data_IF_726148052916
#
_entry.id   IF_726148052916
#
_cell.length_a   1.000
_cell.length_b   1.000
_cell.length_c   1.000
_cell.angle_alpha   90.00
_cell.angle_beta   90.00
_cell.angle_gamma   90.00
#
_symmetry.space_group_name_H-M   'P 1'
#
loop_
_entity.id
_entity.type
_entity.pdbx_description
1 polymer ?
#
# COMPACT_ATOMS: atom_id res chain seq x y z
N UNK A 1 -2.86 15.57 -16.94
CA UNK A 1 -3.50 14.66 -16.71
C UNK A 1 -2.49 14.16 -15.16
N UNK A 2 -3.70 13.72 -14.40
CA UNK A 2 -3.09 12.68 -12.72
C UNK A 2 -2.69 11.29 -13.50
N UNK A 3 -1.33 11.09 -13.26
CA UNK A 3 -1.35 9.73 -13.30
C UNK A 3 -0.74 8.73 -11.68
N UNK A 4 -1.54 7.88 -11.91
CA UNK A 4 -1.48 7.29 -10.65
C UNK A 4 -1.53 5.53 -10.49
N UNK A 5 -0.54 5.05 -9.31
CA UNK A 5 -0.29 3.78 -9.38
C UNK A 5 -1.69 3.13 -9.19
N UNK A 6 -2.02 1.79 -9.56
CA UNK A 6 -2.87 0.83 -8.99
C UNK A 6 -3.41 0.53 -7.59
N UNK A 7 -1.88 0.24 -6.96
CA UNK A 7 -1.98 -0.24 -5.65
C UNK A 7 -1.92 1.06 -4.36
N UNK A 8 -2.47 1.92 -4.88
CA UNK A 8 -2.70 3.30 -3.92
C UNK A 8 -4.12 3.27 -2.49
N UNK A 9 -3.85 3.63 -2.05
CA UNK A 9 -5.05 3.82 -0.96
C UNK A 9 -6.27 4.50 -1.53
N UNK A 10 -7.27 3.67 -1.45
CA UNK A 10 -8.77 4.27 -1.64
C UNK A 10 -8.88 5.74 -1.71
N UNK A 11 -8.01 6.61 -0.49
CA UNK A 11 -8.89 7.87 -0.46
C UNK A 11 -8.22 8.87 -1.45
N UNK A 12 -7.61 8.47 -2.63
CA UNK A 12 -7.32 8.93 -3.82
C UNK A 12 -8.04 8.86 -4.86
N UNK A 13 -8.81 7.70 -4.86
CA UNK A 13 -9.72 7.80 -6.03
C UNK A 13 -11.08 8.85 -5.50
N UNK A 14 -11.47 8.95 -4.11
CA UNK A 14 -12.21 9.69 -3.38
C UNK A 14 -12.22 11.23 -3.74
N UNK A 15 -10.65 11.34 -3.67
CA UNK A 15 -10.10 12.54 -3.80
C UNK A 15 -10.58 12.77 -5.14
N UNK A 16 -9.87 12.00 -6.16
CA UNK A 16 -9.93 12.59 -7.61
C UNK A 16 -11.44 12.48 -8.04
N UNK A 17 -12.74 11.86 -7.38
CA UNK A 17 -13.89 11.65 -7.27
C UNK A 17 -14.71 13.11 -7.08
N UNK A 18 -14.12 13.97 -5.91
CA UNK A 18 -14.45 15.56 -5.18
C UNK A 18 -13.94 16.11 -6.35
N UNK A 19 -12.87 16.20 -6.57
CA UNK A 19 -12.05 16.60 -7.48
C UNK A 19 -12.34 17.11 -8.95
N UNK A 20 -13.40 15.84 -9.17
CA UNK A 20 -13.91 15.89 -10.79
C UNK A 20 -12.72 15.44 -11.92
N UNK A 21 -11.67 15.23 -10.86
CA UNK A 21 -10.63 14.76 -11.67
C UNK A 21 -10.40 13.17 -12.55
N UNK A 22 -10.58 12.72 -13.53
CA UNK A 22 -9.90 11.53 -14.22
C UNK A 22 -8.89 11.45 -13.86
N UNK A 23 -8.06 9.88 -13.26
CA UNK A 23 -6.86 9.62 -13.24
C UNK A 23 -6.95 8.85 -14.33
N UNK A 24 -5.67 8.41 -15.19
CA UNK A 24 -4.86 7.32 -15.73
C UNK A 24 -4.16 6.89 -14.31
N UNK A 25 -4.39 5.15 -14.44
CA UNK A 25 -3.83 4.29 -13.68
C UNK A 25 -2.62 3.32 -14.60
N UNK A 26 -1.77 3.24 -13.64
CA UNK A 26 -0.32 2.14 -14.08
C UNK A 26 -0.29 1.36 -13.33
N UNK A 27 0.09 0.00 -13.38
CA UNK A 27 0.02 -1.01 -12.65
C UNK A 27 1.31 -1.64 -12.04
N UNK A 28 2.22 -1.00 -11.19
CA UNK A 28 3.46 -2.32 -10.78
C UNK A 28 3.12 -3.22 -11.13
N UNK A 29 4.77 -4.37 -10.94
CA UNK A 29 4.51 -5.50 -11.22
C UNK A 29 4.77 -5.83 -9.82
N UNK A 30 3.80 -7.77 -10.22
CA UNK A 30 3.37 -8.12 -9.32
C UNK A 30 4.32 -9.49 -9.34
N UNK A 31 5.23 -9.97 -8.22
CA UNK A 31 5.96 -11.04 -8.31
C UNK A 31 4.55 -12.45 -8.39
N UNK A 32 4.72 -13.20 -8.89
CA UNK A 32 4.32 -14.33 -8.90
C UNK A 32 4.07 -15.22 -7.82
N UNK A 33 5.64 -15.21 -7.62
CA UNK A 33 5.93 -16.46 -6.27
C UNK A 33 5.30 -15.57 -5.25
N UNK A 34 5.81 -14.79 -4.67
CA UNK A 34 4.91 -13.79 -3.63
C UNK A 34 3.60 -13.11 -3.32
N UNK A 35 2.74 -13.02 -4.50
CA UNK A 35 1.76 -12.17 -4.73
C UNK A 35 2.09 -10.58 -4.27
N UNK A 36 3.61 -10.43 -3.98
CA UNK A 36 3.05 -9.18 -3.43
C UNK A 36 3.46 -7.79 -4.54
N UNK A 37 3.04 -7.30 -4.47
CA UNK A 37 3.26 -5.57 -5.64
C UNK A 37 4.53 -5.14 -5.70
N UNK A 38 4.94 -5.24 -6.77
CA UNK A 38 6.79 -4.60 -6.46
C UNK A 38 6.81 -3.00 -6.63
N UNK A 39 7.85 -2.25 -6.37
CA UNK A 39 8.36 -0.97 -6.76
C UNK A 39 8.22 -1.26 -8.23
N UNK A 40 7.96 0.11 -8.23
CA UNK A 40 7.73 0.59 -9.76
C UNK A 40 9.46 0.78 -10.07
N UNK A 41 9.83 -0.08 -11.56
CA UNK A 41 10.98 0.02 -11.78
C UNK A 41 11.10 1.02 -12.61
N UNK A 42 12.41 2.74 -12.46
CA UNK A 42 12.55 3.51 -12.92
C UNK A 42 12.34 3.28 -14.76
N UNK A 43 13.14 2.41 -15.30
CA UNK A 43 12.97 1.99 -16.79
C UNK A 43 11.45 1.72 -17.49
N UNK A 44 10.73 1.15 -16.37
CA UNK A 44 9.07 1.18 -16.42
C UNK A 44 8.36 2.42 -16.65
N UNK A 45 8.88 3.37 -15.35
CA UNK A 45 8.04 4.48 -15.47
C UNK A 45 8.60 5.51 -16.88
N UNK A 46 9.49 5.30 -16.99
CA UNK A 46 10.02 6.10 -18.69
C UNK A 46 9.25 6.01 -19.43
N UNK A 47 9.05 4.82 -19.74
CA UNK A 47 8.03 3.93 -21.02
C UNK A 47 6.73 4.82 -20.35
N UNK A 48 6.62 4.17 -19.26
CA UNK A 48 4.93 4.98 -19.40
C UNK A 48 4.47 6.36 -18.98
N UNK A 49 5.62 7.53 -19.05
CA UNK A 49 5.28 8.37 -19.36
C UNK A 49 4.94 9.23 -20.91
N UNK A 50 6.57 8.17 -21.56
CA UNK A 50 6.18 8.56 -22.74
C UNK A 50 5.10 8.10 -23.40
N UNK A 51 4.41 6.86 -22.74
CA UNK A 51 3.21 6.32 -23.55
C UNK A 51 1.66 7.17 -23.26
N UNK A 52 1.35 7.89 -21.85
CA UNK A 52 0.71 8.74 -21.35
C UNK A 52 0.60 9.97 -21.89
N UNK A 53 1.11 10.48 -22.85
CA UNK A 53 1.13 11.76 -22.78
C UNK A 53 1.69 12.73 -21.85
N UNK A 54 1.36 14.25 -22.06
CA UNK A 54 1.40 15.32 -20.84
C UNK A 54 0.79 14.36 -19.57
N UNK A 55 1.57 14.44 -18.71
CA UNK A 55 1.21 13.89 -16.78
C UNK A 55 1.85 15.60 -16.20
N UNK A 56 0.85 15.98 -15.43
CA UNK A 56 0.54 17.34 -14.35
C UNK A 56 1.45 16.85 -13.01
N UNK A 57 0.60 15.32 -12.76
CA UNK A 57 0.55 15.17 -11.44
C UNK A 57 1.13 13.45 -11.85
N UNK A 58 2.17 12.53 -11.13
CA UNK A 58 2.35 11.04 -11.06
C UNK A 58 2.26 11.16 -9.21
N UNK A 59 1.73 10.25 -8.81
CA UNK A 59 1.07 9.67 -7.57
C UNK A 59 1.64 8.22 -7.52
N UNK A 60 2.60 8.13 -6.37
CA UNK A 60 3.46 7.09 -6.37
C UNK A 60 3.00 6.44 -4.70
N UNK A 61 3.58 5.31 -4.43
CA UNK A 61 3.29 4.77 -3.30
C UNK A 61 4.80 4.16 -2.72
N UNK A 62 5.28 4.47 -1.66
CA UNK A 62 6.51 4.16 -0.89
C UNK A 62 6.89 4.29 0.24
N UNK A 63 6.78 3.36 1.62
CA UNK A 63 6.84 2.01 0.96
C UNK A 63 5.62 1.91 0.70
N UNK A 64 5.27 -0.08 0.15
CA UNK A 64 4.06 -0.34 0.35
C UNK A 64 4.03 -1.34 1.20
N UNK A 65 2.55 -1.72 1.53
CA UNK A 65 2.43 -1.97 3.10
C UNK A 65 3.44 -2.81 3.94
N UNK A 66 3.82 -3.85 3.28
CA UNK A 66 4.68 -4.94 3.28
C UNK A 66 6.06 -4.21 3.61
N UNK A 67 6.80 -3.14 3.11
CA UNK A 67 7.99 -2.37 2.92
C UNK A 67 8.59 -2.68 2.29
N UNK A 68 8.18 -2.90 0.48
CA UNK A 68 9.00 -2.39 -0.31
C UNK A 68 8.67 -0.94 -0.67
N UNK A 69 10.35 -0.36 -0.74
CA UNK A 69 10.33 0.65 -0.98
C UNK A 69 11.01 0.63 -2.70
N UNK A 70 10.50 1.92 -3.45
CA UNK A 70 10.85 2.56 -4.42
C UNK A 70 12.06 3.24 -4.40
N UNK A 71 12.63 3.67 -5.58
CA UNK A 71 14.25 3.96 -5.55
C UNK A 71 13.55 5.80 -6.20
N UNK A 72 13.23 5.98 -5.27
CA UNK A 72 12.40 7.27 -5.40
C UNK A 72 13.00 8.71 -5.82
N UNK A 73 14.69 8.53 -5.45
CA UNK A 73 15.42 9.67 -6.06
C UNK A 73 15.32 9.37 -7.75
N UNK A 74 15.94 8.41 -8.17
CA UNK A 74 15.09 8.36 -10.11
C UNK A 74 14.22 8.25 -10.55
N UNK A 75 12.90 8.00 -9.38
CA UNK A 75 11.58 7.93 -10.14
C UNK A 75 10.81 9.60 -9.76
N UNK A 76 11.45 10.34 -9.05
CA UNK A 76 11.11 11.92 -8.81
C UNK A 76 12.26 12.43 -10.19
N UNK A 77 13.26 12.49 -10.30
CA UNK A 77 13.86 12.97 -11.10
C UNK A 77 13.57 12.78 -12.44
N UNK A 78 12.83 11.36 -12.90
CA UNK A 78 12.62 11.04 -14.34
C UNK A 78 10.82 12.03 -14.40
N UNK A 79 10.07 11.81 -13.42
CA UNK A 79 8.88 12.35 -13.31
C UNK A 79 8.91 14.11 -13.73
N UNK A 80 10.21 14.76 -13.05
CA UNK A 80 10.68 16.52 -13.21
C UNK A 80 10.92 16.66 -14.55
N UNK A 81 11.89 15.16 -14.63
CA UNK A 81 12.45 15.63 -16.79
C UNK A 81 11.07 15.46 -17.57
N UNK A 82 10.03 14.81 -17.05
CA UNK A 82 8.69 14.79 -17.83
C UNK A 82 7.81 15.58 -17.73
N UNK A 83 8.15 16.92 -16.55
CA UNK A 83 7.22 18.39 -16.09
C UNK A 83 6.22 17.80 -15.21
N UNK A 84 6.11 16.21 -14.85
CA UNK A 84 5.05 15.97 -13.88
C UNK A 84 5.74 16.36 -12.56
N UNK A 85 4.71 16.81 -11.71
CA UNK A 85 4.98 17.10 -10.09
C UNK A 85 4.72 15.45 -8.88
N UNK A 86 5.38 15.03 -8.31
CA UNK A 86 5.38 13.74 -7.33
C UNK A 86 4.97 14.08 -6.36
N UNK A 87 3.36 13.23 -6.12
CA UNK A 87 3.36 12.69 -4.76
C UNK A 87 3.37 11.56 -4.27
N UNK A 88 4.18 11.39 -3.17
CA UNK A 88 4.24 10.29 -2.24
C UNK A 88 3.30 10.02 -1.38
N UNK A 89 2.38 8.73 -1.61
CA UNK A 89 2.18 8.00 -0.51
C UNK A 89 3.34 7.61 0.77
N UNK A 90 3.84 7.76 1.39
CA UNK A 90 4.58 7.46 2.52
C UNK A 90 4.03 7.76 4.03
N UNK A 91 2.57 6.98 3.87
CA UNK A 91 2.15 6.50 4.98
C UNK A 91 2.95 6.08 5.88
N UNK A 92 3.25 4.67 5.11
CA UNK A 92 4.13 3.48 6.00
C UNK A 92 5.49 3.34 5.99
N UNK A 93 6.07 4.38 5.43
CA UNK A 93 7.65 5.12 5.56
C UNK A 93 7.71 6.53 6.67
N UNK A 94 6.71 7.34 7.14
CA UNK A 94 7.32 8.21 8.05
C UNK A 94 8.75 8.06 8.60
N UNK A 95 9.08 7.04 9.00
CA UNK A 95 10.18 6.92 9.93
C UNK A 95 11.54 6.68 8.89
N UNK A 96 11.30 6.91 7.88
CA UNK A 96 12.72 6.44 6.94
C UNK A 96 13.73 8.15 6.86
N UNK A 97 13.14 9.08 6.96
CA UNK A 97 13.78 9.98 6.89
C UNK A 97 14.65 10.76 8.18
N UNK A 98 14.95 9.31 9.29
CA UNK A 98 15.17 9.67 10.65
C UNK A 98 16.35 8.31 11.03
N UNK A 99 17.04 7.41 10.04
CA UNK A 99 17.78 6.81 10.42
C UNK A 99 18.54 6.60 8.51
N UNK A 100 19.95 6.56 8.30
CA UNK A 100 20.82 7.13 7.18
C UNK A 100 20.68 5.15 7.04
N UNK A 101 20.13 3.92 7.83
CA UNK A 101 20.03 2.77 7.10
C UNK A 101 19.17 2.05 6.26
N UNK A 102 17.91 2.50 6.42
CA UNK A 102 16.65 3.07 5.88
C UNK A 102 16.92 3.79 4.44
N UNK A 103 15.63 2.81 3.60
CA UNK A 103 15.65 3.66 2.13
C UNK A 103 15.35 5.54 2.37
N UNK A 104 15.86 6.01 1.32
CA UNK A 104 15.55 7.36 1.06
C UNK A 104 14.11 7.82 0.99
N UNK A 105 14.12 8.46 2.11
CA UNK A 105 12.55 9.11 1.94
C UNK A 105 12.35 9.99 0.94
N UNK A 106 10.89 9.92 0.96
CA UNK A 106 9.96 10.87 -0.01
C UNK A 106 10.85 12.66 0.16
N UNK A 107 10.46 12.91 1.07
CA UNK A 107 11.27 14.18 1.38
C UNK A 107 12.65 14.37 0.91
N UNK A 108 13.53 13.39 0.85
CA UNK A 108 15.07 13.70 0.92
C UNK A 108 14.96 13.45 -0.96
N UNK A 109 14.27 12.64 -1.40
CA UNK A 109 14.23 12.40 -2.69
C UNK A 109 13.91 13.56 -3.53
N UNK A 110 13.52 14.31 -3.10
CA UNK A 110 12.64 16.04 -3.81
C UNK A 110 11.39 15.49 -4.10
N UNK A 111 10.57 14.88 -3.95
CA UNK A 111 8.88 14.73 -3.77
C UNK A 111 8.45 16.18 -3.65
N UNK A 112 7.67 16.64 -4.45
CA UNK A 112 6.56 18.04 -4.34
C UNK A 112 5.63 18.18 -2.84
N UNK A 113 4.66 16.62 -2.71
CA UNK A 113 4.42 16.26 -1.87
C UNK A 113 4.12 15.21 -1.24
N UNK A 114 4.38 15.45 0.21
CA UNK A 114 4.73 13.51 0.47
C UNK A 114 3.59 13.51 2.23
N UNK A 115 2.61 12.41 1.97
CA UNK A 115 1.75 12.09 2.89
C UNK A 115 2.04 11.36 3.82
N UNK A 116 2.24 11.54 5.30
CA UNK A 116 2.59 10.72 6.57
C UNK A 116 1.15 9.79 6.98
N UNK A 117 0.97 8.76 7.86
CA UNK A 117 0.40 8.63 8.54
C UNK A 117 1.10 8.57 10.00
N UNK A 118 1.10 9.49 10.60
CA UNK A 118 1.97 9.68 12.15
C UNK A 118 1.55 8.48 13.08
N UNK A 119 0.38 7.82 12.71
CA UNK A 119 0.19 6.97 13.74
C UNK A 119 0.53 5.76 13.06
N UNK A 120 1.17 5.68 12.26
CA UNK A 120 1.63 4.26 11.62
C UNK A 120 2.60 3.97 11.89
N UNK A 121 3.47 4.96 11.84
CA UNK A 121 5.24 4.50 11.69
C UNK A 121 5.86 5.36 12.30
N UNK A 122 5.32 6.35 13.19
CA UNK A 122 5.78 7.48 13.52
C UNK A 122 5.73 7.56 15.32
N UNK A 123 4.58 6.55 15.80
CA UNK A 123 4.30 6.61 17.13
C UNK A 123 3.17 7.67 17.62
N UNK A 124 2.63 8.20 16.49
CA UNK A 124 1.41 9.10 16.85
C UNK A 124 0.48 8.62 16.93
N UNK A 125 -0.76 9.64 18.04
CA UNK A 125 -1.98 8.88 18.09
C UNK A 125 -2.86 8.44 17.10
N UNK A 126 -3.97 7.79 16.88
CA UNK A 126 -4.54 7.33 15.75
C UNK A 126 -5.40 8.24 15.14
N UNK A 127 -5.08 8.28 13.76
CA UNK A 127 -6.37 9.28 12.67
C UNK A 127 -4.96 10.72 12.89
N UNK A 128 -3.87 10.51 12.99
CA UNK A 128 -2.94 11.53 13.01
C UNK A 128 -1.84 11.39 11.86
N UNK A 129 -2.13 12.06 11.08
CA UNK A 129 -1.27 12.66 9.55
C UNK A 129 -0.71 14.06 9.16
N UNK A 130 0.15 13.98 8.61
CA UNK A 130 0.87 14.94 8.27
C UNK A 130 0.80 15.19 6.20
N UNK A 131 0.98 16.55 5.75
CA UNK A 131 1.63 16.45 4.41
C UNK A 131 2.31 17.27 4.36
N UNK A 132 3.07 16.82 3.79
CA UNK A 132 4.58 18.09 3.31
C UNK A 132 4.12 18.39 2.13
N UNK A 133 4.67 19.12 1.84
CA UNK A 133 5.13 20.17 0.72
C UNK A 133 6.38 20.75 0.63
N UNK A 134 6.82 20.93 -0.70
CA UNK A 134 8.54 21.68 -0.95
C UNK A 134 8.32 21.82 -2.40
N UNK A 135 9.26 22.41 -2.44
CA UNK A 135 9.83 23.02 -3.87
C UNK A 135 8.39 24.23 -4.53
N UNK A 136 8.25 24.43 -5.75
CA UNK A 136 7.10 25.33 -6.36
C UNK A 136 6.12 24.70 -7.20
N UNK A 137 6.23 23.18 -7.36
CA UNK A 137 5.02 22.98 -7.70
C UNK A 137 3.47 23.21 -7.44
N UNK A 138 3.58 23.71 -6.39
CA UNK A 138 1.96 23.72 -6.01
C UNK A 138 2.04 25.09 -4.72
N UNK A 139 1.10 25.80 -4.99
CA UNK A 139 0.57 27.36 -4.54
C UNK A 139 0.34 26.62 -3.07
N UNK A 140 1.41 27.08 -2.27
CA UNK A 140 0.78 26.87 -0.42
C UNK A 140 -0.78 27.56 -0.17
N UNK A 141 -1.10 28.51 -0.81
CA UNK A 141 -2.47 29.10 -0.28
C UNK A 141 -3.18 27.97 -0.95
N UNK A 142 -3.26 27.69 -2.14
CA UNK A 142 -3.79 26.96 -2.82
C UNK A 142 -3.82 25.76 -1.74
N UNK A 143 -2.97 24.85 -1.58
CA UNK A 143 -3.31 23.97 -0.57
C UNK A 143 -3.83 24.23 0.51
N UNK A 144 -3.49 25.08 1.42
CA UNK A 144 -4.25 25.99 2.47
C UNK A 144 -5.55 25.61 2.48
N UNK A 145 -5.88 26.04 1.58
CA UNK A 145 -7.52 26.55 1.02
C UNK A 145 -8.27 25.23 0.98
N UNK A 146 -7.87 24.22 0.29
CA UNK A 146 -7.76 22.52 0.11
C UNK A 146 -8.20 22.03 1.33
N UNK A 147 -6.93 21.87 1.97
CA UNK A 147 -7.03 21.47 3.75
C UNK A 147 -8.60 22.11 4.24
N UNK A 148 -8.46 23.27 4.09
CA UNK A 148 -9.81 23.74 5.35
C UNK A 148 -10.85 23.39 4.57
N UNK A 149 -11.01 23.20 3.47
CA UNK A 149 -12.50 22.72 2.77
C UNK A 149 -12.41 20.64 3.47
N UNK A 150 -11.47 20.20 3.20
CA UNK A 150 -11.81 18.78 3.68
C UNK A 150 -11.27 18.38 5.40
N UNK A 151 -10.77 19.11 5.87
CA UNK A 151 -10.88 18.89 7.38
C UNK A 151 -11.61 19.75 8.32
N UNK A 152 -11.79 19.24 9.66
CA UNK A 152 -12.66 19.61 10.21
C UNK A 152 -12.47 21.05 10.80
N UNK A 153 -13.77 22.16 11.10
CA UNK A 153 -13.30 22.99 11.85
C UNK A 153 -13.09 23.08 13.28
N UNK A 154 -13.49 21.46 13.47
CA UNK A 154 -13.09 21.68 15.39
C UNK A 154 -11.36 20.75 15.30
N UNK A 155 -10.66 20.99 14.96
CA UNK A 155 -9.66 20.02 15.26
C UNK A 155 -8.87 19.27 16.31
N UNK A 156 -8.69 18.52 16.58
CA UNK A 156 -8.46 17.99 17.90
C UNK A 156 -6.90 18.39 18.69
N UNK A 157 -6.82 19.26 19.17
CA UNK A 157 -5.82 19.18 19.87
C UNK A 157 -4.59 18.47 20.23
N UNK A 158 -5.43 17.31 21.26
CA UNK A 158 -4.28 16.45 21.49
C UNK A 158 -4.26 15.13 20.25
N UNK A 159 -4.65 15.17 19.50
CA UNK A 159 -3.85 14.72 17.96
C UNK A 159 -2.89 15.64 17.21
N UNK A 160 -3.02 16.54 17.16
CA UNK A 160 -1.87 17.45 16.56
C UNK A 160 -0.90 17.73 17.68
N UNK A 161 -0.80 17.64 18.96
CA UNK A 161 0.15 17.55 19.47
C UNK A 161 0.55 16.33 19.77
N UNK A 162 -0.08 15.68 19.76
CA UNK A 162 0.94 13.89 19.44
C UNK A 162 1.32 13.69 18.41
N UNK A 163 0.90 14.42 17.11
CA UNK A 163 2.13 14.39 15.77
C UNK A 163 3.14 15.14 15.82
N UNK A 164 2.81 16.66 16.26
CA UNK A 164 3.86 17.20 16.61
C UNK A 164 5.29 16.31 17.60
N UNK A 165 4.54 15.80 18.44
CA UNK A 165 5.32 15.46 19.79
C UNK A 165 6.17 14.13 19.09
N UNK A 166 5.38 13.29 17.81
CA UNK A 166 6.18 12.44 17.45
C UNK A 166 6.94 12.53 16.21
N UNK A 167 7.04 13.89 15.94
CA UNK A 167 8.20 13.94 15.09
C UNK A 167 9.62 14.85 16.04
N UNK A 168 9.45 15.75 17.15
CA UNK A 168 9.81 15.71 17.47
C UNK A 168 10.74 14.81 18.49
N UNK A 169 10.39 13.87 18.97
CA UNK A 169 11.12 13.09 19.75
C UNK A 169 11.80 12.15 18.31
N UNK A 170 11.06 11.74 17.39
CA UNK A 170 12.49 11.11 15.99
C UNK A 170 13.39 12.30 15.94
N UNK A 171 13.54 13.46 16.00
CA UNK A 171 14.63 14.80 15.33
C UNK A 171 14.92 14.74 16.68
N UNK A 172 14.97 14.49 17.87
CA UNK A 172 15.92 13.80 19.36
C UNK A 172 17.29 13.19 19.24
N UNK A 173 17.80 13.82 19.78
CA UNK A 173 19.34 12.05 20.20
C UNK A 173 18.30 10.97 20.27
N UNK A 174 17.60 11.60 21.66
CA UNK A 174 16.77 10.14 22.60
C UNK A 174 16.40 8.77 21.39
N UNK A 175 15.10 9.73 20.71
CA UNK A 175 14.07 9.00 19.50
C UNK A 175 15.06 8.71 18.63
N UNK A 176 16.33 8.85 17.67
CA UNK A 176 17.42 8.87 17.11
C UNK A 176 18.17 7.09 17.17
N UNK A 177 18.57 7.59 18.79
CA UNK A 177 18.87 6.35 19.45
C UNK A 177 18.22 4.84 19.31
N UNK A 178 16.64 5.62 19.73
CA UNK A 178 15.55 4.31 20.11
C UNK A 178 15.23 3.91 18.66
N UNK A 179 15.14 4.61 17.83
CA UNK A 179 15.13 4.20 16.41
C UNK A 179 15.79 2.97 15.68
N UNK A 180 17.43 3.24 16.33
CA UNK A 180 18.29 2.80 15.49
C UNK A 180 18.97 1.29 16.26
N UNK A 181 18.08 1.21 17.44
CA UNK A 181 18.16 -0.04 18.64
C UNK A 181 16.93 -0.51 17.90
N UNK A 182 15.66 -0.51 17.22
CA UNK A 182 14.74 -1.31 17.13
C UNK A 182 15.12 -1.62 16.01
N UNK A 183 15.97 -1.31 14.71
CA UNK A 183 16.28 -1.74 13.63
C UNK A 183 17.11 -2.88 13.62
N UNK A 184 17.47 -2.34 14.72
CA UNK A 184 19.18 -3.32 14.89
C UNK A 184 18.44 -5.06 15.42
N UNK A 185 17.17 -4.51 16.10
CA UNK A 185 16.37 -5.85 16.94
C UNK A 185 15.44 -6.59 16.01
N UNK A 186 15.38 -5.58 15.00
CA UNK A 186 13.75 -5.83 14.07
C UNK A 186 15.14 -6.72 13.00
N UNK A 187 16.36 -6.86 12.55
CA UNK A 187 17.43 -6.95 11.51
C UNK A 187 17.84 -8.61 12.28
N UNK A 188 18.37 -8.36 13.88
CA UNK A 188 18.49 -9.68 14.67
C UNK A 188 17.72 -10.41 14.63
N UNK A 189 16.02 -10.08 14.37
CA UNK A 189 15.09 -10.90 14.49
C UNK A 189 15.13 -11.90 13.63
N UNK A 190 14.41 -11.20 12.42
CA UNK A 190 14.54 -11.72 10.84
C UNK A 190 15.55 -12.46 10.79
N UNK A 191 17.19 -12.38 11.13
CA UNK A 191 18.38 -13.36 10.51
C UNK A 191 17.82 -14.69 11.54
N UNK A 192 17.49 -14.17 12.69
CA UNK A 192 17.32 -15.74 13.99
C UNK A 192 16.08 -16.36 13.55
N UNK A 193 15.33 -15.92 12.86
CA UNK A 193 13.98 -16.52 11.90
C UNK A 193 14.53 -17.10 11.01
N UNK A 194 15.01 -16.55 10.21
CA UNK A 194 15.43 -17.22 8.76
C UNK A 194 16.79 -18.38 9.42
N UNK A 195 17.90 -18.42 9.99
CA UNK A 195 18.73 -19.23 10.79
C UNK A 195 17.57 -20.63 11.08
N UNK A 196 16.67 -20.29 12.13
CA UNK A 196 15.93 -21.31 12.36
C UNK A 196 14.72 -22.53 11.06
N UNK A 197 14.96 -21.77 10.01
CA UNK A 197 14.18 -22.30 8.84
C UNK A 197 12.60 -21.81 8.43
N UNK A 198 12.33 -20.45 8.97
CA UNK A 198 11.35 -19.69 8.46
C UNK A 198 11.23 -19.04 7.58
N UNK A 199 10.49 -19.09 6.10
CA UNK A 199 10.43 -18.90 5.16
C UNK A 199 10.33 -16.89 5.18
N UNK A 200 11.10 -16.44 5.78
CA UNK A 200 11.34 -15.19 5.16
C UNK A 200 11.31 -14.18 4.03
N UNK A 201 10.08 -13.66 3.62
CA UNK A 201 10.77 -12.36 2.47
C UNK A 201 11.36 -11.27 2.70
N UNK A 202 11.99 -10.78 1.49
CA UNK A 202 13.04 -9.55 2.01
C UNK A 202 12.29 -8.52 1.49
N UNK A 203 12.13 -7.63 2.08
CA UNK A 203 11.65 -6.10 2.20
C UNK A 203 13.10 -4.89 2.33
N UNK A 204 12.13 -3.50 2.29
CA UNK A 204 13.31 -2.56 2.17
C UNK A 204 13.42 -1.97 3.97
N UNK A 205 12.03 -1.95 4.57
CA UNK A 205 11.63 -2.06 5.89
C UNK A 205 12.24 -3.10 7.30
N UNK A 206 13.49 -2.75 7.80
CA UNK A 206 12.98 -3.75 8.59
C UNK A 206 12.20 -3.82 9.74
N UNK A 207 11.20 -3.20 10.16
CA UNK A 207 10.14 -3.42 10.94
C UNK A 207 9.06 -3.41 10.28
N UNK A 208 9.23 -4.15 9.19
CA UNK A 208 8.50 -5.18 8.51
C UNK A 208 8.60 -6.37 8.23
N UNK A 209 7.95 -7.42 8.99
CA UNK A 209 8.79 -9.07 9.08
C UNK A 209 7.29 -9.67 8.04
N UNK A 210 7.88 -10.43 7.00
CA UNK A 210 7.35 -10.97 6.18
C UNK A 210 7.39 -12.20 5.49
N UNK A 211 6.40 -13.09 6.25
CA UNK A 211 6.40 -14.54 6.58
C UNK A 211 5.65 -15.15 4.84
N UNK A 212 6.64 -16.00 4.13
CA UNK A 212 5.95 -16.51 2.96
C UNK A 212 5.53 -18.05 3.64
N UNK A 213 4.04 -17.33 3.45
CA UNK A 213 3.01 -18.66 4.13
C UNK A 213 2.01 -19.63 3.20
N UNK A 214 2.91 -19.01 1.88
CA UNK A 214 2.76 -20.07 0.21
C UNK A 214 3.47 -21.47 0.58
N UNK A 215 4.98 -21.14 0.95
CA UNK A 215 6.08 -21.37 1.27
C UNK A 215 5.64 -22.98 2.03
N UNK A 216 4.60 -23.01 2.79
CA UNK A 216 4.17 -24.37 3.85
C UNK A 216 2.93 -24.54 3.62
N UNK A 217 2.53 -24.17 2.04
CA UNK A 217 1.29 -24.92 1.57
C UNK A 217 -0.43 -24.02 2.22
N UNK A 218 -0.04 -22.85 3.07
CA UNK A 218 -0.92 -21.92 3.52
C UNK A 218 -0.83 -20.86 3.37
N UNK A 219 -2.68 -20.17 3.01
CA UNK A 219 -2.58 -18.75 2.67
C UNK A 219 -1.99 -17.82 4.25
N UNK A 220 -1.96 -16.79 3.84
CA UNK A 220 -2.07 -15.89 4.74
C UNK A 220 -3.23 -15.47 6.04
N UNK A 221 -4.14 -15.78 5.05
CA UNK A 221 -5.57 -16.15 6.23
C UNK A 221 -5.33 -17.01 7.17
N UNK A 222 -5.35 -17.97 6.90
CA UNK A 222 -5.14 -19.51 7.37
C UNK A 222 -3.93 -19.31 8.04
N UNK A 223 -3.20 -19.06 7.96
CA UNK A 223 -1.82 -18.61 8.90
C UNK A 223 -2.14 -17.83 10.22
N UNK A 224 -3.01 -16.42 9.78
CA UNK A 224 -3.01 -15.55 10.59
C UNK A 224 -4.85 -15.69 11.81
N UNK A 225 -5.23 -16.52 11.13
CA UNK A 225 -6.37 -16.92 12.10
C UNK A 225 -5.95 -17.86 13.00
N UNK A 226 -5.06 -18.82 12.45
CA UNK A 226 -4.14 -19.74 13.71
C UNK A 226 -3.37 -19.49 14.38
N UNK A 227 -2.63 -18.47 13.68
CA UNK A 227 -1.77 -17.17 15.08
C UNK A 227 -2.51 -16.59 16.57
N UNK A 228 -3.71 -15.44 15.48
CA UNK A 228 -4.62 -15.22 16.48
C UNK A 228 -5.15 -16.18 17.76
N UNK A 229 -5.40 -17.35 17.22
CA UNK A 229 -5.79 -18.43 18.41
C UNK A 229 -4.91 -18.30 19.15
N UNK A 230 -3.47 -18.27 19.20
CA UNK A 230 -2.50 -18.40 20.04
C UNK A 230 -1.74 -17.00 20.73
N UNK A 231 -2.46 -15.94 20.32
CA UNK A 231 -2.43 -14.57 20.89
C UNK A 231 -1.17 -13.94 20.00
N UNK A 232 -1.02 -14.27 18.89
CA UNK A 232 0.16 -13.63 17.71
C UNK A 232 -0.68 -13.33 17.14
N UNK A 233 -0.80 -11.35 16.95
CA UNK A 233 -1.32 -10.65 15.88
C UNK A 233 -1.09 -10.32 14.78
N UNK A 234 -1.16 -10.93 13.86
CA UNK A 234 -0.30 -10.09 12.71
C UNK A 234 -1.12 -8.62 12.15
N UNK A 235 -0.45 -8.32 10.81
CA UNK A 235 -1.35 -7.40 10.79
C UNK A 235 -2.14 -7.01 9.11
N UNK A 236 -1.21 -8.13 8.05
CA UNK A 236 -1.91 -7.89 6.81
C UNK A 236 -1.70 -9.53 6.37
N UNK A 237 -2.64 -10.49 6.27
CA UNK A 237 -2.62 -11.60 5.62
C UNK A 237 -2.81 -11.66 4.04
N UNK A 238 -2.18 -12.16 3.27
CA UNK A 238 -2.53 -11.98 1.75
C UNK A 238 -2.69 -13.49 1.40
N UNK A 239 -2.51 -13.48 -0.16
CA UNK A 239 -3.09 -15.09 -0.53
C UNK A 239 -1.74 -16.32 -0.37
N UNK A 240 -0.16 -15.17 0.06
CA UNK A 240 0.91 -16.35 -0.40
C UNK A 240 1.86 -15.55 0.87
N UNK A 241 1.28 -14.68 1.40
CA UNK A 241 2.34 -13.86 2.65
C UNK A 241 1.33 -13.47 3.98
N UNK A 242 2.17 -13.64 4.76
CA UNK A 242 1.74 -12.59 6.21
C UNK A 242 2.43 -11.23 6.37
N UNK A 243 2.04 -10.51 6.96
CA UNK A 243 3.09 -9.35 7.18
C UNK A 243 2.60 -9.02 8.47
N UNK A 244 3.48 -9.13 9.25
CA UNK A 244 3.68 -8.49 11.02
C UNK A 244 4.43 -7.06 11.28
N UNK A 245 3.91 -6.13 11.75
CA UNK A 245 4.11 -4.63 11.88
C UNK A 245 5.25 -4.95 13.35
N UNK A 246 6.58 -4.60 12.75
CA UNK A 246 7.22 -4.60 14.53
C UNK A 246 7.42 -3.09 14.75
N UNK A 247 6.48 -2.80 16.23
CA UNK A 247 5.91 -1.88 16.69
C UNK A 247 7.53 -0.68 17.25
N UNK A 248 7.24 0.27 17.45
CA UNK A 248 8.76 1.22 17.97
C UNK A 248 9.02 0.91 19.25
N UNK A 249 7.79 0.11 20.20
CA UNK A 249 7.81 0.36 21.57
C UNK A 249 8.86 -1.79 21.92
N UNK A 250 8.68 -1.76 23.29
CA UNK A 250 9.18 -2.87 23.61
C UNK A 250 9.37 -4.10 23.31
N UNK A 251 10.45 -4.73 22.71
CA UNK A 251 9.68 -6.62 22.30
C UNK A 251 10.30 -7.22 23.28
N UNK A 252 10.29 -6.98 24.34
CA UNK A 252 10.65 -8.16 25.43
C UNK A 252 10.53 -9.84 24.92
N UNK A 253 11.37 -10.82 25.05
CA UNK A 253 10.79 -12.07 24.39
C UNK A 253 9.82 -12.76 23.21
N UNK A 254 9.42 -11.43 22.35
CA UNK A 254 8.95 -11.48 20.80
C UNK A 254 9.57 -12.02 20.36
N UNK A 255 11.29 -12.05 20.29
CA UNK A 255 11.68 -13.04 19.36
C UNK A 255 11.25 -14.82 19.48
N UNK A 256 11.64 -14.84 20.47
CA UNK A 256 11.49 -16.16 21.49
C UNK A 256 10.30 -17.08 21.13
N UNK A 257 8.88 -16.41 21.50
CA UNK A 257 7.84 -16.38 21.48
C UNK A 257 7.76 -16.71 20.09
N UNK A 258 7.61 -15.58 18.82
CA UNK A 258 7.36 -15.43 17.40
C UNK A 258 7.87 -16.88 17.21
N UNK A 259 9.23 -16.96 16.78
CA UNK A 259 9.90 -18.14 16.29
C UNK A 259 9.31 -19.44 17.12
N UNK A 260 8.81 -19.83 18.39
CA UNK A 260 8.45 -20.58 18.72
C UNK A 260 6.99 -21.25 18.09
N UNK A 261 5.78 -20.29 17.78
CA UNK A 261 5.33 -20.60 17.61
C UNK A 261 4.61 -20.41 16.07
N UNK A 262 5.88 -19.71 15.24
CA UNK A 262 5.88 -19.86 13.63
C UNK A 262 6.48 -21.73 13.45
N UNK A 263 7.42 -21.98 14.46
CA UNK A 263 7.66 -23.34 14.27
C UNK A 263 6.30 -23.93 14.25
N UNK A 264 5.27 -24.00 15.09
CA UNK A 264 4.61 -24.64 15.44
C UNK A 264 3.31 -24.62 14.50
N UNK A 265 3.37 -23.09 13.96
CA UNK A 265 2.38 -23.33 12.58
C UNK A 265 2.89 -24.43 11.45
N UNK A 266 4.14 -24.21 10.93
CA UNK A 266 4.90 -24.99 10.30
C UNK A 266 4.58 -26.40 10.24
N UNK A 267 4.70 -27.29 11.56
CA UNK A 267 4.05 -28.45 12.00
C UNK A 267 2.99 -28.42 11.83
N UNK A 268 1.57 -27.71 12.15
CA UNK A 268 0.80 -27.95 12.12
C UNK A 268 0.15 -27.55 10.52
N UNK A 269 0.34 -27.08 9.87
CA UNK A 269 -0.37 -26.26 8.35
C UNK A 269 0.81 -27.06 7.31
N UNK A 270 2.04 -26.85 8.03
CA UNK A 270 3.29 -27.46 6.31
C UNK A 270 2.54 -28.58 5.80
N UNK A 271 2.58 -28.37 4.26
CA UNK A 271 2.17 -28.61 3.34
C UNK A 271 2.80 -28.51 2.03
N UNK A 272 2.59 -29.23 0.91
CA UNK A 272 3.31 -28.83 -0.48
C UNK A 272 2.88 -26.94 -0.91
N UNK A 273 4.32 -26.73 -1.35
CA UNK A 273 3.93 -25.03 -1.70
C UNK A 273 3.10 -25.05 -2.13
N UNK A 274 2.17 -23.76 -2.28
CA UNK A 274 0.94 -23.50 -2.70
C UNK A 274 1.53 -22.63 -4.21
N UNK A 275 0.63 -23.20 -5.18
CA UNK A 275 1.11 -22.22 -6.61
C UNK A 275 1.67 -21.21 -6.90
N UNK A 276 1.96 -20.48 -7.72
CA UNK A 276 2.45 -18.89 -8.16
C UNK A 276 1.15 -18.47 -8.48
N UNK A 277 0.75 -17.11 -7.57
CA UNK A 277 -0.62 -16.22 -7.99
C UNK A 277 -0.20 -16.12 -9.79
N UNK A 278 -1.76 -16.52 -10.28
CA UNK A 278 -1.87 -15.22 -11.41
C UNK A 278 -2.17 -14.14 -11.02
N UNK A 279 -1.49 -13.19 -11.64
CA UNK A 279 -1.66 -11.63 -11.51
C UNK A 279 -3.26 -11.27 -12.05
N UNK A 280 -3.96 -10.31 -11.32
CA UNK A 280 -4.94 -9.70 -12.21
C UNK A 280 -4.17 -9.32 -13.25
N UNK A 281 -5.26 -9.33 -14.74
CA UNK A 281 -4.94 -9.32 -15.95
C UNK A 281 -5.33 -7.30 -16.19
N UNK A 282 -4.51 -6.76 -15.78
CA UNK A 282 -4.69 -5.19 -15.50
C UNK A 282 -3.63 -4.93 -16.85
N UNK A 283 -4.07 -3.90 -17.73
CA UNK A 283 -3.41 -3.41 -18.84
C UNK A 283 -2.32 -2.51 -17.96
N UNK A 284 -1.34 -2.10 -18.82
CA UNK A 284 -0.25 -1.28 -18.06
C UNK A 284 -0.43 -0.01 -17.93
N UNK A 285 -1.72 0.78 -18.73
CA UNK A 285 -2.03 1.68 -18.44
C UNK A 285 -3.40 1.65 -18.66
N UNK A 286 -4.47 1.59 -17.42
CA UNK A 286 -5.62 1.90 -17.55
C UNK A 286 -6.75 3.22 -17.67
N UNK A 287 -7.14 3.22 -18.54
CA UNK A 287 -8.17 4.57 -18.76
C UNK A 287 -9.38 4.38 -18.19
N UNK A 288 -9.94 5.33 -17.66
CA UNK A 288 -11.01 5.68 -17.41
C UNK A 288 -12.22 5.51 -18.90
N UNK A 289 -12.85 5.07 -18.62
CA UNK A 289 -14.61 5.22 -19.63
C UNK A 289 -15.05 6.87 -19.10
N UNK A 290 -15.35 6.69 -18.12
CA UNK A 290 -16.09 8.10 -17.60
C UNK A 290 -15.52 8.00 -15.80
N UNK A 291 -15.24 9.30 -15.63
CA UNK A 291 -14.57 9.65 -14.77
C UNK A 291 -15.19 8.83 -13.02
N UNK A 292 -14.90 8.67 -12.35
CA UNK A 292 -15.33 7.98 -10.90
C UNK A 292 -16.26 8.49 -10.53
N UNK A 293 -16.40 10.46 -10.79
CA UNK A 293 -17.17 11.37 -9.94
C UNK A 293 -18.57 10.72 -10.80
N UNK A 294 -18.95 10.78 -12.34
CA UNK A 294 -19.42 10.67 -13.20
C UNK A 294 -20.25 9.19 -13.09
N UNK A 295 -19.55 7.83 -12.26
CA UNK A 295 -19.87 6.89 -12.72
C UNK A 295 -20.45 6.20 -11.11
N UNK A 296 -20.27 7.33 -9.86
CA UNK A 296 -21.22 7.17 -9.17
C UNK A 296 -21.91 7.97 -8.45
N UNK A 297 -22.35 9.07 -9.98
CA UNK A 297 -23.48 9.79 -9.67
C UNK A 297 -24.44 9.20 -10.53
N UNK A 298 -24.48 7.99 -11.61
CA UNK A 298 -25.65 7.42 -12.57
C UNK A 298 -25.96 6.59 -11.74
N UNK A 299 -27.43 5.71 -12.32
CA UNK A 299 -27.88 5.16 -11.88
C UNK A 299 -27.36 4.11 -12.45
N UNK A 300 -27.17 2.53 -11.33
CA UNK A 300 -26.86 1.46 -11.51
C UNK A 300 -27.45 0.34 -10.74
N UNK A 301 -27.25 -0.68 -11.82
CA UNK A 301 -27.42 -2.29 -11.29
C UNK A 301 -26.87 -3.28 -11.04
N UNK A 302 -26.89 -4.32 -10.32
CA UNK A 302 -25.93 -5.32 -9.81
C UNK A 302 -26.40 -6.92 -11.09
N UNK A 303 -25.31 -6.84 -11.49
CA UNK A 303 -25.27 -8.21 -12.64
C UNK A 303 -24.34 -9.08 -12.19
N UNK A 304 -24.74 -10.37 -12.61
CA UNK A 304 -23.51 -11.44 -12.53
C UNK A 304 -22.50 -11.34 -12.92
N UNK A 305 -21.36 -11.15 -12.23
CA UNK A 305 -19.57 -11.28 -12.75
C UNK A 305 -19.92 -11.64 -14.59
N UNK A 306 -20.17 -12.56 -14.25
CA UNK A 306 -20.32 -13.35 -16.21
C UNK A 306 -20.75 -12.99 -17.38
N UNK A 307 -21.78 -11.45 -16.68
CA UNK A 307 -22.69 -10.99 -17.57
C UNK A 307 -22.27 -9.14 -17.61
N UNK A 308 -21.01 -9.04 -16.75
CA UNK A 308 -20.42 -7.55 -16.92
C UNK A 308 -19.48 -7.28 -17.50
N UNK A 309 -19.25 -7.78 -18.73
CA UNK A 309 -18.10 -7.89 -19.32
C UNK A 309 -18.58 -6.43 -20.58
N UNK A 310 -17.69 -5.62 -20.76
CA UNK A 310 -18.07 -4.04 -21.80
C UNK A 310 -18.83 -3.33 -20.74
N UNK A 311 -19.53 -3.78 -19.81
CA UNK A 311 -20.22 -2.47 -18.93
C UNK A 311 -19.10 -1.48 -18.09
N UNK A 312 -19.43 -0.45 -17.70
CA UNK A 312 -18.84 0.37 -17.01
C UNK A 312 -19.67 0.16 -15.35
N UNK A 313 -17.96 -0.13 -14.60
CA UNK A 313 -18.52 -0.37 -12.94
C UNK A 313 -19.13 0.54 -12.39
N UNK A 314 -20.28 0.80 -11.67
CA UNK A 314 -20.31 1.34 -10.77
C UNK A 314 -19.92 1.80 -9.03
N UNK A 315 -19.29 0.45 -9.10
CA UNK A 315 -18.48 0.09 -7.49
C UNK A 315 -17.24 0.08 -7.65
N UNK A 316 -16.51 0.32 -6.42
CA UNK A 316 -15.22 -0.11 -5.92
C UNK A 316 -14.95 -1.45 -5.45
N UNK A 317 -14.40 -2.61 -6.37
CA UNK A 317 -14.11 -3.98 -5.48
C UNK A 317 -12.78 -3.73 -5.15
N UNK A 318 -12.67 -4.16 -3.99
CA UNK A 318 -11.57 -3.60 -3.77
C UNK A 318 -10.89 -4.69 -2.10
N UNK A 319 -10.71 -6.02 -2.49
CA UNK A 319 -10.66 -7.01 -1.90
C UNK A 319 -9.54 -6.81 -0.59
N UNK A 320 -9.75 -7.15 0.77
CA UNK A 320 -8.95 -6.86 2.17
C UNK A 320 -8.80 -8.21 2.91
N UNK A 321 -7.52 -7.86 3.22
CA UNK A 321 -6.20 -7.29 2.56
C UNK A 321 -5.77 -7.91 1.38
N UNK A 322 -4.68 -6.89 0.62
CA UNK A 322 -4.01 -5.67 1.57
C UNK A 322 -5.19 -4.47 0.99
N UNK A 323 -6.53 -4.64 0.65
CA UNK A 323 -6.78 -3.58 -0.10
C UNK A 323 -7.11 -2.61 -1.32
N UNK A 324 -6.19 -3.60 -2.17
CA UNK A 324 -6.34 -2.75 -3.54
C UNK A 324 -6.91 -3.13 -4.33
N UNK A 325 -7.52 -2.12 -4.99
CA UNK A 325 -8.97 -1.92 -5.75
C UNK A 325 -8.70 -2.60 -7.51
N UNK A 326 -9.45 -4.09 -7.25
CA UNK A 326 -9.57 -4.75 -8.42
C UNK A 326 -10.38 -4.39 -9.48
N UNK A 327 -11.34 -3.98 -9.10
CA UNK A 327 -12.97 -2.99 -9.96
C UNK A 327 -12.89 -1.46 -9.64
N UNK A 328 -12.57 -0.39 -10.28
CA UNK A 328 -13.03 1.29 -10.08
C UNK A 328 -14.24 1.61 -10.43
N UNK A 329 -14.62 2.71 -10.25
CA UNK A 329 -16.12 3.24 -10.81
C UNK A 329 -15.81 3.86 -11.90
N UNK A 330 -16.47 3.86 -13.13
CA UNK A 330 -15.71 4.41 -14.61
C UNK A 330 -14.99 3.35 -14.88
N UNK A 331 -14.54 2.38 -15.00
CA UNK A 331 -13.85 1.47 -15.65
C UNK A 331 -14.54 0.62 -16.45
N UNK A 332 -14.39 0.23 -17.84
CA UNK A 332 -15.27 -0.42 -18.55
C UNK A 332 -14.58 -2.31 -18.13
N UNK A 333 -15.17 -3.39 -17.41
CA UNK A 333 -15.06 -4.30 -17.06
C UNK A 333 -14.45 -5.72 -18.62
N UNK A 334 -13.20 -6.10 -18.49
CA UNK A 334 -12.87 -6.33 -19.68
C UNK A 334 -13.13 -8.51 -19.58
N UNK A 335 -13.37 -9.09 -20.44
CA UNK A 335 -14.04 -10.60 -20.01
C UNK A 335 -12.98 -11.29 -19.14
N UNK A 336 -11.84 -10.86 -19.58
CA UNK A 336 -10.20 -11.69 -18.71
C UNK A 336 -10.30 -11.21 -17.81
N UNK A 337 -10.51 -9.89 -17.00
CA UNK A 337 -10.55 -9.43 -15.39
C UNK A 337 -11.85 -10.08 -14.97
N UNK A 338 -12.96 -10.47 -15.49
CA UNK A 338 -14.46 -11.01 -14.63
C UNK A 338 -13.60 -12.57 -14.14
N UNK A 339 -13.41 -12.81 -15.31
CA UNK A 339 -12.90 -14.58 -15.59
C UNK A 339 -11.79 -14.85 -14.86
N UNK A 340 -10.70 -13.80 -14.44
CA UNK A 340 -9.78 -13.68 -12.97
C UNK A 340 -10.77 -13.91 -12.05
N UNK A 341 -11.84 -13.21 -11.86
CA UNK A 341 -12.60 -12.27 -10.30
C UNK A 341 -12.95 -13.90 -9.80
N UNK A 342 -13.85 -14.58 -11.06
CA UNK A 342 -14.59 -15.60 -10.39
C UNK A 342 -13.56 -16.88 -10.15
N UNK A 343 -12.19 -16.95 -10.83
CA UNK A 343 -11.16 -17.99 -10.48
C UNK A 343 -10.86 -17.65 -9.33
N UNK A 344 -10.83 -16.59 -8.26
CA UNK A 344 -10.20 -15.89 -7.35
C UNK A 344 -11.30 -16.06 -6.28
N UNK A 345 -12.37 -16.08 -6.28
CA UNK A 345 -13.70 -16.26 -5.23
C UNK A 345 -13.70 -16.91 -4.16
N UNK A 346 -12.88 -18.33 -4.81
CA UNK A 346 -12.28 -19.55 -3.52
C UNK A 346 -11.48 -18.91 -2.56
N UNK A 347 -10.16 -18.22 -3.47
CA UNK A 347 -9.41 -17.42 -2.54
C UNK A 347 -9.53 -16.28 -1.10
N UNK A 348 -10.36 -15.73 -1.64
CA UNK A 348 -11.30 -14.33 -1.27
C UNK A 348 -12.33 -14.67 -0.82
N UNK A 349 -12.26 -15.00 0.04
CA UNK A 349 -13.67 -15.52 0.59
C UNK A 349 -14.53 -14.68 1.08
N UNK A 350 -16.25 -14.56 0.60
CA UNK A 350 -16.50 -13.29 0.88
C UNK A 350 -16.20 -12.63 0.28
N UNK A 351 -14.96 -12.21 -0.12
CA UNK A 351 -14.77 -10.62 -0.64
C UNK A 351 -14.66 -10.20 -1.66
N UNK A 352 -15.25 -11.25 -3.21
CA UNK A 352 -15.55 -10.82 -3.91
C UNK A 352 -16.75 -12.15 -4.20
N UNK A 353 -17.80 -10.83 -4.70
CA UNK A 353 -19.06 -11.03 -4.81
C UNK A 353 -19.55 -11.61 -6.03
N UNK A 354 -20.37 -12.90 -6.10
CA UNK A 354 -21.05 -13.14 -7.51
C UNK A 354 -21.52 -11.86 -8.49
N UNK A 355 -21.82 -10.99 -8.08
CA UNK A 355 -22.54 -10.03 -8.78
C UNK A 355 -21.66 -8.52 -8.63
N UNK A 356 -21.43 -7.17 -9.76
CA UNK A 356 -20.89 -6.44 -9.26
C UNK A 356 -21.81 -5.47 -9.93
N UNK A 357 -21.78 -4.02 -9.37
CA UNK A 357 -22.83 -2.89 -9.85
C UNK A 357 -22.14 -2.58 -10.90
N UNK A 358 -23.10 -2.46 -12.12
CA UNK A 358 -22.69 -1.07 -13.22
C UNK A 358 -23.72 -0.34 -13.70
N UNK A 359 -23.14 0.39 -14.61
CA UNK A 359 -24.02 1.55 -14.81
C UNK A 359 -25.26 0.98 -15.99
N UNK A 360 -26.62 1.51 -15.70
CA UNK A 360 -27.60 1.32 -16.50
C UNK A 360 -27.38 1.10 -18.08
#
# INVERSE_FOLDING_TARGET
MLFRSRNLHRSLLHGCALAGVSPSLYSPPIDPLTGLWQPLPPEQLERLLKQAGPVSLLVLVSPTYQGLASDLPELVAISHRHGAAVLVDEAHGGHFGFDSSLPVSALAAGADLVVHSVHKSLGGLGQSAALHSQGSAFDPAALEQALGWLQTSSPSAVLMLSAEQAYRHHCSAKGSRQLRKRLQQARALREQLSAAGIPLLMNHDPLRLLLHTGAWGCSGAEADGWLLERGVIAECPELLSLTFCLGLGPTRGLGRQLRQVLQQLQQAKGAAPLPPLQPPPFPLISPFALSPKQAWSQPSEAVPLGQASGRIAAELLCPYPPGIPVVLPGEQLQAERLEWLQQQQRLWAGQIPDTVRVLV
#
